data_IF_350691709611
#
_entry.id   IF_350691709611
#
_cell.length_a   1.000
_cell.length_b   1.000
_cell.length_c   1.000
_cell.angle_alpha   90.00
_cell.angle_beta   90.00
_cell.angle_gamma   90.00
#
_symmetry.space_group_name_H-M   'P 1'
#
loop_
_entity.id
_entity.type
_entity.pdbx_description
1 polymer ?
#
# COMPACT_ATOMS: atom_id res chain seq x y z
N UNK A 1 -20.08 -16.51 -12.43
CA UNK A 1 -18.71 -16.11 -12.54
C UNK A 1 -17.63 -16.95 -12.08
N UNK A 2 -16.67 -16.93 -12.54
CA UNK A 2 -15.49 -18.16 -12.11
C UNK A 2 -15.44 -17.60 -10.75
N UNK A 3 -15.28 -19.06 -9.77
CA UNK A 3 -14.93 -18.93 -8.37
C UNK A 3 -13.69 -18.20 -7.73
N UNK A 4 -12.74 -17.92 -9.17
CA UNK A 4 -11.38 -16.99 -8.96
C UNK A 4 -11.83 -15.34 -8.93
N UNK A 5 -13.10 -15.03 -10.13
CA UNK A 5 -13.46 -13.68 -9.86
C UNK A 5 -13.83 -13.56 -8.47
N UNK A 6 -14.53 -14.50 -8.04
CA UNK A 6 -15.23 -13.66 -6.65
C UNK A 6 -14.17 -13.73 -5.46
N UNK A 7 -13.32 -15.02 -5.42
CA UNK A 7 -12.29 -14.72 -4.69
C UNK A 7 -11.09 -13.68 -4.76
N UNK A 8 -11.15 -12.97 -6.22
CA UNK A 8 -10.22 -11.97 -6.19
C UNK A 8 -10.89 -10.85 -5.83
N UNK A 9 -12.10 -10.31 -6.28
CA UNK A 9 -13.37 -9.31 -5.74
C UNK A 9 -13.16 -9.46 -4.21
N UNK A 10 -12.94 -10.66 -3.43
CA UNK A 10 -13.00 -10.45 -1.66
C UNK A 10 -11.92 -10.10 -1.47
N UNK A 11 -10.28 -10.88 -2.34
CA UNK A 11 -9.41 -10.12 -1.86
C UNK A 11 -9.30 -8.19 -2.10
N UNK A 12 -9.91 -8.01 -3.10
CA UNK A 12 -9.67 -6.65 -3.33
C UNK A 12 -10.65 -6.04 -2.26
N UNK A 13 -11.57 -6.10 -2.03
CA UNK A 13 -12.40 -5.52 -0.92
C UNK A 13 -11.80 -5.59 0.43
N UNK A 14 -10.96 -6.47 0.53
CA UNK A 14 -10.53 -6.87 1.94
C UNK A 14 -9.15 -5.63 2.29
N UNK A 15 -8.43 -5.59 1.33
CA UNK A 15 -7.36 -4.75 0.83
C UNK A 15 -7.80 -3.03 1.22
N UNK A 16 -9.12 -2.94 0.36
CA UNK A 16 -10.01 -1.64 0.78
C UNK A 16 -10.33 -1.15 1.93
N UNK A 17 -10.62 -2.61 2.57
CA UNK A 17 -11.76 -2.59 4.17
C UNK A 17 -9.72 -2.15 4.90
N UNK A 18 -8.92 -2.75 4.92
CA UNK A 18 -7.73 -2.56 5.74
C UNK A 18 -7.11 -1.21 5.84
N UNK A 19 -7.15 -1.18 4.52
CA UNK A 19 -6.50 0.54 4.21
C UNK A 19 -8.07 1.99 4.45
N UNK A 20 -9.08 1.41 4.72
CA UNK A 20 -9.90 2.29 5.35
C UNK A 20 -9.68 2.04 6.59
N UNK A 21 -9.89 1.05 7.38
CA UNK A 21 -8.95 1.04 8.79
C UNK A 21 -7.59 1.30 9.26
N UNK A 22 -6.92 1.26 8.67
CA UNK A 22 -5.14 1.83 9.01
C UNK A 22 -6.05 3.62 8.96
N UNK A 23 -6.29 4.01 7.87
CA UNK A 23 -6.77 5.72 8.19
C UNK A 23 -7.67 6.01 9.12
N UNK A 24 -8.62 5.04 9.62
CA UNK A 24 -9.86 5.38 10.20
C UNK A 24 -9.19 5.20 12.21
N UNK A 25 -8.29 4.18 12.21
CA UNK A 25 -7.94 3.80 13.71
C UNK A 25 -6.52 4.53 14.08
N UNK A 26 -5.76 5.08 12.94
CA UNK A 26 -4.54 6.18 13.03
C UNK A 26 -5.21 7.48 12.72
N UNK A 27 -6.16 8.15 13.56
CA UNK A 27 -6.46 9.59 13.71
C UNK A 27 -5.25 10.42 14.71
N UNK A 28 -4.41 9.87 15.01
CA UNK A 28 -3.44 10.47 15.49
C UNK A 28 -2.41 11.11 14.77
N UNK A 29 -2.41 12.49 14.79
CA UNK A 29 -1.62 13.21 14.19
C UNK A 29 -0.20 13.35 15.07
N UNK A 30 0.96 13.07 13.86
CA UNK A 30 2.21 13.39 14.34
C UNK A 30 3.12 14.37 13.26
N UNK A 31 3.76 14.67 14.34
CA UNK A 31 4.61 15.92 13.92
C UNK A 31 5.77 15.60 13.17
N UNK A 32 5.99 15.11 11.59
CA UNK A 32 7.46 14.53 11.21
C UNK A 32 7.97 16.03 10.85
N UNK A 33 9.38 15.48 11.50
CA UNK A 33 10.05 16.71 10.93
C UNK A 33 11.07 16.28 9.95
N UNK A 34 10.61 17.32 8.55
CA UNK A 34 11.27 16.81 7.58
C UNK A 34 12.30 18.19 7.39
N UNK A 35 13.57 17.82 7.15
CA UNK A 35 14.42 18.76 7.29
C UNK A 35 14.14 20.14 7.83
N UNK A 36 14.18 20.20 9.36
CA UNK A 36 13.58 21.18 10.29
C UNK A 36 12.10 22.28 9.85
N UNK A 37 11.59 21.56 9.01
CA UNK A 37 9.60 22.02 8.27
C UNK A 37 9.02 20.77 9.81
N UNK A 38 8.51 20.94 10.53
CA UNK A 38 7.48 20.42 11.10
C UNK A 38 6.66 20.19 10.47
N UNK A 39 5.45 18.84 9.92
CA UNK A 39 4.74 18.80 8.98
C UNK A 39 3.75 17.74 9.94
N UNK A 40 2.36 18.46 9.92
CA UNK A 40 1.92 17.71 11.21
C UNK A 40 0.96 16.69 10.21
N UNK A 41 0.96 15.81 9.94
CA UNK A 41 0.61 14.24 8.90
C UNK A 41 -0.32 13.25 10.10
N UNK A 42 -1.50 12.87 9.30
CA UNK A 42 -2.02 12.10 10.29
C UNK A 42 -1.34 10.71 9.55
N UNK A 43 -1.05 9.67 11.11
CA UNK A 43 -0.62 8.67 10.84
C UNK A 43 -0.74 7.66 9.78
N UNK A 44 -2.27 7.61 9.91
CA UNK A 44 -3.14 6.95 8.65
C UNK A 44 -2.48 7.02 7.18
N UNK A 45 -2.69 8.33 7.24
CA UNK A 45 -2.04 8.46 5.50
C UNK A 45 -0.72 8.12 5.28
N UNK A 46 0.30 8.68 6.22
CA UNK A 46 1.41 8.62 6.16
C UNK A 46 1.93 6.64 6.36
N UNK A 47 1.31 5.79 6.99
CA UNK A 47 1.38 4.23 7.26
C UNK A 47 0.92 3.57 5.74
N UNK A 48 -0.32 4.18 4.95
CA UNK A 48 -1.18 4.22 3.81
C UNK A 48 0.39 4.30 2.64
N UNK A 49 0.61 5.60 2.68
CA UNK A 49 1.41 6.02 1.51
C UNK A 49 3.02 5.36 1.27
N UNK A 50 3.06 4.33 2.76
CA UNK A 50 4.31 3.92 2.94
C UNK A 50 3.98 2.47 2.51
N UNK A 51 2.57 2.03 2.54
CA UNK A 51 2.25 0.55 2.11
C UNK A 51 2.16 0.63 0.95
N UNK A 52 1.73 1.89 0.08
CA UNK A 52 1.13 1.58 -1.40
C UNK A 52 2.87 1.70 -2.28
N UNK A 53 3.72 2.65 -1.90
CA UNK A 53 5.37 2.95 -2.15
C UNK A 53 6.14 1.40 -1.97
N UNK A 54 5.98 0.70 -0.80
CA UNK A 54 6.73 -0.81 -0.54
C UNK A 54 5.54 -1.78 -1.81
N UNK A 55 4.45 -1.80 -1.89
CA UNK A 55 3.41 -2.71 -3.00
C UNK A 55 4.27 -2.48 -4.07
N UNK A 56 4.19 -1.33 -4.96
CA UNK A 56 4.60 -0.57 -6.24
C UNK A 56 6.14 -1.21 -6.07
N UNK A 57 7.18 -0.83 -5.29
CA UNK A 57 8.51 -1.46 -5.74
C UNK A 57 8.80 -3.13 -5.69
N UNK A 58 8.03 -3.65 -4.56
CA UNK A 58 7.80 -4.94 -5.28
C UNK A 58 7.41 -5.07 -6.51
N UNK A 59 6.40 -4.84 -7.20
CA UNK A 59 5.87 -5.06 -8.34
C UNK A 59 6.80 -4.93 -9.75
N UNK A 60 7.55 -3.43 -9.18
CA UNK A 60 8.36 -3.46 -10.43
C UNK A 60 9.66 -4.51 -10.35
N UNK A 61 10.20 -4.66 -8.61
CA UNK A 61 11.16 -5.90 -8.93
C UNK A 61 10.60 -7.24 -9.44
N UNK A 62 9.81 -7.32 -9.05
CA UNK A 62 9.04 -8.74 -9.94
C UNK A 62 8.95 -8.46 -11.36
N UNK A 63 8.12 -7.58 -11.33
CA UNK A 63 8.46 -7.37 -13.05
C UNK A 63 9.73 -7.19 -13.82
N UNK A 64 10.82 -6.81 -13.54
CA UNK A 64 12.22 -7.14 -13.60
C UNK A 64 13.05 -8.53 -13.87
N UNK A 65 12.19 -9.42 -12.74
CA UNK A 65 12.75 -10.52 -12.73
C UNK A 65 11.89 -11.56 -13.55
N UNK A 66 10.88 -11.26 -13.89
CA UNK A 66 10.19 -11.79 -15.00
C UNK A 66 10.43 -11.79 -16.22
N UNK A 67 10.68 -10.09 -16.35
CA UNK A 67 11.32 -9.72 -17.50
C UNK A 67 13.07 -10.29 -18.10
N UNK A 68 13.23 -10.53 -17.08
CA UNK A 68 14.89 -11.33 -17.14
C UNK A 68 14.57 -12.97 -17.36
N UNK A 69 13.71 -12.96 -16.80
CA UNK A 69 13.57 -15.09 -16.71
C UNK A 69 13.03 -15.19 -18.32
N UNK A 70 11.95 -14.47 -18.70
CA UNK A 70 11.21 -14.56 -20.30
C UNK A 70 12.99 -14.65 -20.95
N UNK A 71 13.83 -13.93 -20.93
CA UNK A 71 14.78 -13.85 -21.80
C UNK A 71 16.53 -14.95 -21.82
N UNK A 72 16.28 -16.05 -20.74
CA UNK A 72 17.16 -17.25 -20.30
C UNK A 72 15.75 -18.25 -20.91
#
# INVERSE_FOLDING_TARGET
>A
MKVSSIFLLLIFSLVIFFSFLLLRLNQVEVSLDLLFKEIQIRLGLLTLSSFVVGLITCLVLESIYLYKRNKN
#
